data_IF_120729907868
#
_entry.id   IF_120729907868
#
_cell.length_a   1.000
_cell.length_b   1.000
_cell.length_c   1.000
_cell.angle_alpha   90.00
_cell.angle_beta   90.00
_cell.angle_gamma   90.00
#
_symmetry.space_group_name_H-M   'P 1'
#
loop_
_entity.id
_entity.type
_entity.pdbx_description
1 polymer ?
#
# COMPACT_ATOMS: atom_id res chain seq x y z
N UNK A 1 63.88 -37.83 -54.31
CA UNK A 1 62.62 -37.77 -54.24
C UNK A 1 61.79 -37.49 -52.97
N UNK A 2 61.48 -36.83 -52.47
CA UNK A 2 60.31 -37.02 -50.92
C UNK A 2 59.24 -37.54 -51.07
N UNK A 3 58.53 -38.82 -50.60
CA UNK A 3 57.72 -38.70 -50.09
C UNK A 3 57.61 -39.44 -48.36
N UNK A 4 56.35 -38.95 -48.24
CA UNK A 4 56.38 -39.35 -46.50
C UNK A 4 55.32 -40.66 -45.64
N UNK A 5 55.70 -40.93 -44.80
CA UNK A 5 54.76 -41.20 -43.96
C UNK A 5 55.72 -41.92 -42.51
N UNK A 6 55.39 -41.07 -41.69
CA UNK A 6 55.16 -41.66 -40.07
C UNK A 6 54.29 -42.44 -39.43
N UNK A 7 54.70 -43.45 -38.39
CA UNK A 7 53.93 -44.64 -38.55
C UNK A 7 53.14 -43.61 -36.63
N UNK A 8 51.80 -43.63 -37.19
CA UNK A 8 50.99 -43.53 -35.74
C UNK A 8 50.98 -44.37 -34.64
N UNK A 9 51.49 -44.38 -33.72
CA UNK A 9 50.93 -44.89 -32.30
C UNK A 9 50.00 -44.04 -31.75
N UNK A 10 48.89 -44.76 -31.34
CA UNK A 10 47.78 -44.49 -30.68
C UNK A 10 47.22 -45.23 -29.68
N UNK A 11 47.83 -44.98 -28.70
CA UNK A 11 47.32 -45.01 -27.30
C UNK A 11 45.70 -46.07 -27.01
N UNK A 12 45.41 -47.11 -26.60
CA UNK A 12 44.45 -47.67 -25.45
C UNK A 12 43.69 -46.68 -24.49
N UNK A 13 42.93 -45.94 -24.45
CA UNK A 13 41.99 -45.14 -23.62
C UNK A 13 40.87 -46.12 -23.21
N UNK A 14 41.25 -46.34 -21.79
CA UNK A 14 39.80 -47.22 -20.94
C UNK A 14 38.64 -46.57 -21.09
N UNK A 15 37.21 -47.36 -21.49
CA UNK A 15 36.04 -46.71 -21.61
C UNK A 15 35.62 -46.75 -19.97
N UNK A 16 35.73 -45.33 -19.47
CA UNK A 16 34.87 -45.13 -18.22
C UNK A 16 33.94 -44.87 -18.49
N UNK A 17 32.43 -46.21 -18.38
CA UNK A 17 31.20 -46.27 -18.08
C UNK A 17 30.62 -44.76 -16.45
N UNK A 18 30.39 -43.83 -16.97
CA UNK A 18 30.27 -42.67 -15.90
C UNK A 18 28.53 -43.05 -15.47
N UNK A 19 27.99 -43.80 -15.03
CA UNK A 19 26.60 -44.29 -14.02
C UNK A 19 26.56 -42.77 -14.11
N UNK A 20 25.56 -42.33 -14.82
CA UNK A 20 25.01 -41.05 -14.39
C UNK A 20 23.57 -41.49 -13.34
N UNK A 21 23.61 -41.55 -11.92
CA UNK A 21 22.50 -41.62 -10.94
C UNK A 21 21.62 -40.34 -11.37
N UNK A 22 20.72 -40.30 -12.68
CA UNK A 22 19.39 -39.21 -12.32
C UNK A 22 18.77 -39.65 -11.14
N UNK A 23 19.28 -38.77 -9.94
CA UNK A 23 18.08 -38.70 -8.49
C UNK A 23 16.92 -37.70 -9.41
N UNK A 24 15.93 -38.56 -9.38
CA UNK A 24 15.07 -38.17 -9.39
C UNK A 24 13.96 -37.82 -8.20
N UNK A 25 14.13 -36.46 -7.65
CA UNK A 25 13.69 -36.07 -7.01
C UNK A 25 11.80 -36.05 -6.85
N UNK A 26 11.43 -36.69 -6.63
CA UNK A 26 9.55 -36.47 -6.64
C UNK A 26 9.59 -34.97 -5.86
N UNK A 27 8.91 -34.32 -5.86
CA UNK A 27 8.60 -33.67 -4.96
C UNK A 27 8.15 -33.90 -3.97
N UNK A 28 9.08 -33.35 -2.72
CA UNK A 28 8.60 -33.63 -1.48
C UNK A 28 6.77 -33.18 -1.51
N UNK A 29 6.11 -34.09 -0.85
CA UNK A 29 4.31 -33.17 -0.50
C UNK A 29 4.87 -32.70 0.54
N UNK A 30 4.49 -31.85 0.35
CA UNK A 30 4.68 -30.13 1.28
C UNK A 30 3.25 -30.99 2.56
N UNK A 31 3.27 -30.94 4.00
CA UNK A 31 2.60 -31.24 4.81
C UNK A 31 1.14 -29.96 4.68
N UNK A 32 0.02 -30.61 5.41
CA UNK A 32 -1.17 -29.63 5.09
C UNK A 32 -0.92 -28.40 5.89
N UNK A 33 0.14 -28.39 6.74
CA UNK A 33 0.48 -27.15 7.67
C UNK A 33 1.49 -25.80 6.87
N UNK A 34 2.52 -26.53 6.00
CA UNK A 34 3.36 -25.93 4.81
C UNK A 34 2.20 -25.36 3.78
N UNK A 35 1.81 -25.96 3.39
CA UNK A 35 0.58 -25.72 2.35
C UNK A 35 -0.35 -24.71 2.79
N UNK A 36 -0.53 -24.52 4.19
CA UNK A 36 -1.27 -23.47 4.57
C UNK A 36 -0.20 -21.74 5.03
N UNK A 37 0.82 -22.46 4.42
CA UNK A 37 2.04 -20.99 4.38
C UNK A 37 2.10 -20.74 3.19
N UNK A 38 1.63 -21.35 2.21
CA UNK A 38 2.23 -21.02 0.60
C UNK A 38 1.90 -19.58 0.50
N UNK A 39 2.48 -18.61 -0.38
CA UNK A 39 2.34 -17.15 -0.92
C UNK A 39 2.98 -17.75 -2.50
N UNK A 40 2.12 -17.27 -3.48
CA UNK A 40 3.01 -17.25 -4.83
C UNK A 40 2.74 -16.18 -5.16
N UNK A 41 1.85 -15.06 -5.06
CA UNK A 41 2.05 -13.61 -5.19
C UNK A 41 2.40 -12.53 -4.63
N UNK A 42 3.40 -12.81 -3.84
CA UNK A 42 4.17 -12.62 -2.52
C UNK A 42 5.03 -11.23 -3.40
N UNK A 43 4.85 -9.94 -2.79
CA UNK A 43 5.87 -8.81 -3.58
C UNK A 43 7.51 -9.53 -3.36
N UNK A 44 8.15 -8.92 -4.24
CA UNK A 44 9.18 -9.08 -4.53
C UNK A 44 10.29 -8.60 -3.07
N UNK A 45 11.27 -9.34 -3.02
CA UNK A 45 12.28 -8.80 -1.49
C UNK A 45 12.72 -7.34 -1.28
N UNK A 46 12.11 -6.46 -1.73
CA UNK A 46 12.13 -4.98 -1.71
C UNK A 46 12.20 -4.54 0.05
N UNK A 47 12.70 -3.53 0.30
CA UNK A 47 12.77 -2.84 1.94
C UNK A 47 10.83 -3.11 2.21
N UNK A 48 10.16 -3.21 3.02
CA UNK A 48 9.04 -3.06 3.86
C UNK A 48 8.15 -3.36 2.39
N UNK A 49 7.96 -3.99 1.14
CA UNK A 49 7.14 -4.60 0.08
C UNK A 49 6.50 -6.07 0.44
N UNK A 50 7.49 -6.74 1.66
CA UNK A 50 6.56 -7.98 1.79
C UNK A 50 5.78 -7.99 3.10
N UNK A 51 5.32 -6.47 3.46
CA UNK A 51 4.51 -6.29 4.77
C UNK A 51 2.95 -6.57 4.43
N UNK A 52 1.85 -6.85 5.05
CA UNK A 52 0.70 -7.33 5.05
C UNK A 52 0.09 -6.57 4.22
N UNK A 53 0.55 -5.17 4.93
CA UNK A 53 -0.11 -3.94 3.93
C UNK A 53 0.32 -3.80 2.69
N UNK A 54 1.16 -3.80 2.28
CA UNK A 54 1.57 -3.27 0.78
C UNK A 54 0.66 -4.45 -0.63
N UNK A 55 -0.02 -3.83 -1.17
CA UNK A 55 -0.54 -4.15 -2.26
C UNK A 55 0.28 -4.95 -3.27
N UNK A 56 0.68 -5.84 -4.41
CA UNK A 56 1.04 -6.27 -4.98
C UNK A 56 1.86 -4.73 -6.02
N UNK A 57 3.03 -5.02 -5.80
CA UNK A 57 3.36 -3.74 -6.43
C UNK A 57 3.31 -4.09 -8.33
N UNK A 58 2.99 -2.36 -9.06
CA UNK A 58 2.96 -2.63 -10.40
C UNK A 58 4.50 -2.05 -10.57
N UNK A 59 4.66 -2.96 -11.02
CA UNK A 59 6.78 -2.51 -11.20
C UNK A 59 7.15 -1.22 -12.59
N UNK A 60 5.73 -0.36 -12.82
CA UNK A 60 5.78 0.91 -14.02
C UNK A 60 6.16 2.06 -12.82
N UNK A 61 5.16 2.08 -11.73
CA UNK A 61 5.51 2.95 -10.87
C UNK A 61 6.35 2.38 -9.56
N UNK A 62 6.86 4.35 -9.02
CA UNK A 62 8.02 4.22 -8.23
C UNK A 62 7.43 3.59 -6.96
N UNK A 63 7.69 2.92 -6.08
CA UNK A 63 7.67 2.67 -5.00
C UNK A 63 8.69 3.76 -3.65
N UNK A 64 7.59 4.23 -3.69
CA UNK A 64 7.99 4.92 -2.37
C UNK A 64 7.57 4.86 -0.76
N UNK A 65 8.70 4.85 0.38
CA UNK A 65 8.40 4.45 1.84
C UNK A 65 9.00 5.59 2.68
N UNK A 66 8.34 5.80 3.42
CA UNK A 66 8.59 6.84 4.50
C UNK A 66 8.78 6.42 5.83
N UNK A 67 10.04 6.15 6.65
CA UNK A 67 10.14 5.94 8.27
C UNK A 67 10.54 6.80 9.02
N UNK A 68 11.01 6.59 9.94
CA UNK A 68 11.62 7.47 11.16
C UNK A 68 12.09 6.45 12.07
N UNK A 69 12.69 6.90 12.99
CA UNK A 69 13.50 6.49 13.90
C UNK A 69 12.97 6.95 15.16
N UNK A 70 11.86 5.64 15.71
CA UNK A 70 11.54 6.32 17.02
C UNK A 70 11.69 5.05 17.71
N UNK A 71 12.17 5.30 18.96
CA UNK A 71 12.36 4.98 20.67
C UNK A 71 13.27 3.74 19.74
N UNK A 72 14.47 4.26 18.87
CA UNK A 72 15.79 2.98 18.70
C UNK A 72 15.42 2.70 17.77
N UNK A 73 14.25 2.82 17.08
CA UNK A 73 14.12 1.91 16.47
C UNK A 73 13.25 2.20 15.17
N UNK A 74 13.71 1.70 13.85
CA UNK A 74 13.50 2.20 12.30
C UNK A 74 11.70 1.40 12.59
N UNK A 75 10.47 2.79 12.61
CA UNK A 75 8.98 2.74 12.33
C UNK A 75 8.86 3.20 10.98
N UNK A 76 7.98 2.07 10.31
CA UNK A 76 7.44 2.57 8.81
C UNK A 76 6.33 3.60 9.29
N UNK A 77 6.19 4.83 8.45
CA UNK A 77 5.59 5.89 8.46
C UNK A 77 3.93 5.12 7.84
N UNK A 78 4.86 5.39 6.21
CA UNK A 78 3.80 4.64 5.28
C UNK A 78 4.71 3.97 4.42
N UNK A 79 3.80 3.61 2.91
CA UNK A 79 4.72 3.29 1.81
C UNK A 79 3.44 4.05 0.57
N UNK A 80 3.85 4.16 -0.17
CA UNK A 80 3.43 4.61 -1.54
C UNK A 80 3.43 3.80 -2.77
N UNK A 81 2.76 3.24 -3.74
CA UNK A 81 2.89 3.68 -5.18
C UNK A 81 2.55 4.56 -6.19
N UNK A 82 4.00 4.87 -6.52
CA UNK A 82 3.69 6.81 -7.29
C UNK A 82 3.82 6.74 -8.73
N UNK A 83 2.53 6.94 -9.67
CA UNK A 83 2.36 7.12 -10.55
C UNK A 83 3.21 8.36 -11.06
N UNK A 84 4.78 8.72 -11.45
CA UNK A 84 5.45 9.72 -11.66
C UNK A 84 4.83 10.61 -13.17
N UNK A 85 4.29 9.98 -13.75
CA UNK A 85 3.59 10.74 -15.19
C UNK A 85 2.30 11.21 -14.54
N UNK A 86 1.73 11.05 -13.92
CA UNK A 86 0.15 11.50 -13.18
C UNK A 86 0.66 12.42 -11.68
N UNK A 87 1.84 12.32 -11.58
CA UNK A 87 2.03 13.32 -10.37
C UNK A 87 1.22 12.52 -8.94
N UNK A 88 0.66 11.23 -8.78
CA UNK A 88 0.05 11.31 -7.98
C UNK A 88 0.14 9.81 -7.51
N UNK A 89 -0.40 9.57 -6.26
CA UNK A 89 -0.27 7.77 -5.63
C UNK A 89 -1.45 6.92 -6.85
N UNK A 90 -1.03 5.58 -6.85
CA UNK A 90 -1.99 4.95 -7.40
C UNK A 90 -2.86 4.20 -5.60
N UNK A 91 -1.70 4.11 -4.83
CA UNK A 91 -2.47 3.52 -3.27
C UNK A 91 -1.53 4.29 -2.30
N UNK A 92 -1.44 4.34 -0.97
CA UNK A 92 -1.25 4.70 0.34
C UNK A 92 -0.80 3.73 1.45
N UNK A 93 0.19 2.81 1.57
CA UNK A 93 -0.18 1.37 2.73
C UNK A 93 0.17 2.24 4.12
N UNK A 94 -0.22 1.96 5.07
CA UNK A 94 0.05 1.89 6.13
C UNK A 94 -0.56 1.04 7.38
N UNK A 95 -0.03 0.76 8.37
CA UNK A 95 -0.84 -0.06 9.81
C UNK A 95 -0.79 0.77 11.14
N UNK A 96 -1.89 0.63 11.55
CA UNK A 96 -1.66 1.10 12.75
C UNK A 96 -1.65 -0.40 14.00
N UNK A 97 -0.54 -0.14 14.98
CA UNK A 97 -0.47 -1.01 16.14
C UNK A 97 0.19 0.31 17.36
N UNK A 98 0.49 -0.67 18.30
CA UNK A 98 0.75 0.33 19.71
C UNK A 98 1.41 1.36 19.75
N UNK A 99 3.02 0.99 19.17
CA UNK A 99 3.67 1.85 18.88
C UNK A 99 3.78 3.51 18.00
N UNK A 100 2.83 2.99 16.41
CA UNK A 100 2.07 4.25 15.82
C UNK A 100 0.71 4.86 16.43
N UNK A 101 0.41 4.64 17.43
CA UNK A 101 -1.30 4.87 18.04
C UNK A 101 -0.60 5.69 18.54
N UNK A 102 0.76 5.74 19.41
CA UNK A 102 0.54 7.06 20.35
C UNK A 102 0.49 8.30 19.84
N UNK A 103 0.26 9.39 20.77
CA UNK A 103 0.17 10.62 20.66
C UNK A 103 0.88 11.61 21.25
N UNK A 104 2.49 11.79 20.63
CA UNK A 104 3.67 12.71 21.16
C UNK A 104 3.79 14.03 20.77
N UNK A 105 3.03 14.12 19.22
CA UNK A 105 2.60 15.41 18.77
C UNK A 105 1.28 16.02 18.57
N UNK A 106 1.05 17.18 18.60
CA UNK A 106 0.10 17.92 18.70
C UNK A 106 0.20 19.04 17.17
N UNK A 107 -1.14 18.62 16.73
CA UNK A 107 -1.04 19.36 15.21
C UNK A 107 -1.48 21.06 15.58
N UNK A 108 -1.75 21.07 16.28
CA UNK A 108 -2.06 22.62 16.72
C UNK A 108 -0.15 23.63 17.01
N UNK A 109 0.52 22.72 17.27
CA UNK A 109 2.20 22.88 17.46
C UNK A 109 3.13 23.45 15.85
N UNK A 110 1.75 23.47 14.42
CA UNK A 110 2.30 23.61 13.69
C UNK A 110 2.69 25.34 13.59
N UNK A 111 2.11 26.38 13.94
CA UNK A 111 2.18 27.50 14.12
C UNK A 111 3.35 27.78 15.01
N UNK A 112 3.70 27.41 15.96
CA UNK A 112 5.07 27.60 16.37
C UNK A 112 6.71 26.80 15.97
N UNK A 113 6.28 25.97 14.87
CA UNK A 113 7.31 25.42 13.74
C UNK A 113 8.04 26.64 13.25
N UNK A 114 8.62 26.53 12.05
CA UNK A 114 9.61 27.23 11.11
C UNK A 114 8.78 27.38 10.16
N UNK A 115 7.73 26.95 9.99
CA UNK A 115 6.57 26.55 8.42
C UNK A 115 5.58 27.53 9.48
N UNK A 116 5.46 28.10 10.33
CA UNK A 116 4.11 28.84 10.92
C UNK A 116 2.91 28.67 10.48
N UNK A 117 2.48 27.33 10.85
CA UNK A 117 1.02 26.83 10.44
C UNK A 117 1.01 26.15 8.93
N UNK A 118 2.01 25.93 8.19
CA UNK A 118 1.36 25.87 6.90
C UNK A 118 2.72 24.34 6.53
N UNK A 119 2.36 23.05 6.96
CA UNK A 119 3.40 22.17 6.78
C UNK A 119 3.37 21.42 5.62
N UNK A 120 2.84 22.15 4.84
CA UNK A 120 2.96 21.21 3.09
C UNK A 120 4.22 21.19 2.71
N UNK A 121 4.92 20.35 2.29
CA UNK A 121 6.27 20.45 1.55
C UNK A 121 6.00 18.97 0.22
N UNK A 122 7.32 19.52 -0.64
CA UNK A 122 7.48 18.08 -1.76
C UNK A 122 8.29 17.17 -1.02
N UNK A 123 7.97 16.38 -1.88
CA UNK A 123 8.38 14.69 -1.16
C UNK A 123 10.02 14.72 -1.24
N UNK A 124 10.67 14.36 -0.43
CA UNK A 124 12.47 14.78 -0.54
C UNK A 124 12.59 13.10 -1.32
N UNK A 125 12.07 11.83 -1.68
CA UNK A 125 11.85 10.63 -1.98
C UNK A 125 12.03 10.94 -3.31
N UNK A 126 10.82 11.93 -4.38
CA UNK A 126 11.42 12.39 -5.44
C UNK A 126 12.10 13.29 -6.39
N UNK A 127 12.42 13.37 -7.51
CA UNK A 127 12.89 13.77 -8.20
C UNK A 127 12.35 15.18 -8.11
N UNK A 128 13.05 16.76 -8.68
CA UNK A 128 11.61 18.05 -8.82
C UNK A 128 10.76 18.25 -10.35
N UNK A 129 11.58 17.21 -11.23
CA UNK A 129 10.29 17.10 -12.15
C UNK A 129 9.34 16.47 -11.66
N UNK A 130 9.29 15.18 -11.21
CA UNK A 130 8.05 14.29 -10.69
C UNK A 130 7.62 14.94 -9.25
N UNK A 131 7.85 15.39 -8.61
CA UNK A 131 7.40 15.89 -7.26
C UNK A 131 6.25 17.14 -7.43
N UNK A 132 5.36 16.94 -7.13
CA UNK A 132 4.25 17.67 -7.17
C UNK A 132 4.59 18.99 -6.22
N UNK A 133 4.14 20.02 -6.16
CA UNK A 133 3.94 21.36 -5.11
C UNK A 133 2.86 22.29 -5.41
N UNK A 134 2.75 23.17 -4.10
CA UNK A 134 1.35 23.55 -4.14
C UNK A 134 0.60 24.37 -5.84
N UNK A 135 1.44 24.60 -6.60
CA UNK A 135 1.19 24.94 -7.83
C UNK A 135 0.08 23.56 -8.72
N UNK A 136 0.29 22.64 -8.47
CA UNK A 136 -0.25 21.31 -9.10
C UNK A 136 -1.97 21.32 -8.40
N UNK A 137 -2.01 21.99 -7.10
CA UNK A 137 -3.39 21.86 -6.70
C UNK A 137 -4.02 23.30 -7.22
N UNK A 138 -3.30 24.09 -7.84
CA UNK A 138 -4.11 25.35 -7.61
C UNK A 138 -5.45 24.74 -9.05
N UNK A 139 -6.30 25.44 -8.97
CA UNK A 139 -7.25 25.06 -10.15
C UNK A 139 -8.18 23.44 -10.01
N UNK A 140 -7.63 22.84 -9.25
CA UNK A 140 -8.45 21.31 -8.94
C UNK A 140 -9.78 21.28 -8.10
N UNK A 141 -10.18 22.88 -7.98
CA UNK A 141 -11.53 23.08 -7.63
C UNK A 141 -11.87 22.34 -5.75
N UNK A 142 -10.68 21.88 -5.33
CA UNK A 142 -10.85 20.94 -3.69
C UNK A 142 -9.68 21.64 -2.79
N UNK A 143 -9.15 20.71 -2.03
CA UNK A 143 -7.91 20.58 -0.79
C UNK A 143 -7.11 20.16 -1.27
N UNK A 144 -6.04 19.41 -0.99
CA UNK A 144 -5.02 18.93 -1.12
C UNK A 144 -5.21 17.94 0.18
N UNK A 145 -6.07 16.93 0.06
CA UNK A 145 -6.98 16.25 0.69
C UNK A 145 -5.77 14.82 1.22
N UNK A 146 -5.61 14.37 2.57
CA UNK A 146 -4.44 13.25 2.94
C UNK A 146 -5.01 11.79 2.47
N UNK A 147 -4.07 10.92 1.55
CA UNK A 147 -3.88 9.71 1.83
C UNK A 147 -3.90 8.91 2.96
N UNK A 148 -3.05 9.49 3.45
CA UNK A 148 -2.56 8.77 5.29
C UNK A 148 -2.61 9.96 6.05
N UNK A 149 -3.73 10.11 6.88
CA UNK A 149 -4.10 11.21 7.49
C UNK A 149 -3.37 11.73 8.32
N UNK A 150 -3.07 13.23 8.52
CA UNK A 150 -2.09 13.77 9.88
C UNK A 150 -2.31 13.12 10.97
N UNK A 151 -3.67 13.10 11.04
CA UNK A 151 -4.23 12.63 12.91
C UNK A 151 -4.31 10.93 12.76
N UNK A 152 -3.51 10.21 11.86
CA UNK A 152 -3.18 8.84 11.94
C UNK A 152 -1.06 8.58 12.27
N UNK A 153 -0.73 9.71 12.64
CA UNK A 153 0.69 9.64 12.54
C UNK A 153 1.16 10.68 13.59
N UNK A 154 0.55 10.65 14.91
CA UNK A 154 1.23 11.34 16.28
C UNK A 154 2.12 11.16 17.19
N UNK A 155 2.52 9.76 16.51
CA UNK A 155 3.80 9.32 17.81
C UNK A 155 4.93 9.81 17.46
N UNK A 156 5.30 10.74 16.38
CA UNK A 156 6.25 11.88 16.27
C UNK A 156 5.79 12.82 15.60
N UNK A 157 6.70 14.09 15.41
CA UNK A 157 6.82 15.58 14.59
C UNK A 157 7.03 14.99 13.59
N UNK A 158 7.87 14.43 13.13
CA UNK A 158 8.69 13.77 11.79
C UNK A 158 7.37 13.13 11.31
N UNK A 159 6.99 11.80 11.77
CA UNK A 159 6.27 10.81 11.26
C UNK A 159 5.21 11.99 10.59
N UNK A 160 4.27 12.79 11.48
CA UNK A 160 3.50 14.07 11.53
C UNK A 160 4.06 14.33 10.24
N UNK A 161 4.87 15.45 9.90
CA UNK A 161 5.49 15.59 8.73
C UNK A 161 5.49 15.41 7.81
N UNK A 162 5.83 13.56 7.90
CA UNK A 162 5.77 13.24 6.15
C UNK A 162 4.38 12.93 5.54
N UNK A 163 3.28 13.48 6.50
CA UNK A 163 1.97 13.39 6.10
C UNK A 163 1.81 14.40 5.40
N UNK A 164 2.26 15.32 5.69
CA UNK A 164 2.06 16.41 4.43
C UNK A 164 3.36 16.52 3.06
N UNK A 165 3.40 15.79 3.04
CA UNK A 165 4.40 15.21 1.64
C UNK A 165 3.13 15.38 0.22
N UNK A 166 3.45 16.48 -0.94
CA UNK A 166 2.51 16.53 -1.92
C UNK A 166 2.41 14.99 -2.32
N UNK A 167 3.28 14.03 -2.01
CA UNK A 167 3.33 12.71 -2.76
C UNK A 167 1.79 12.04 -1.96
N UNK A 168 1.94 12.03 -0.75
CA UNK A 168 0.63 11.86 -0.46
C UNK A 168 -0.81 12.52 -0.01
N UNK A 169 -0.83 13.55 -1.44
CA UNK A 169 -1.97 14.33 -1.50
C UNK A 169 -2.73 13.83 -2.70
N UNK A 170 -3.73 13.90 -2.46
CA UNK A 170 -5.02 13.76 -3.56
C UNK A 170 -5.82 15.43 -3.92
N UNK A 171 -6.22 15.82 -4.90
CA UNK A 171 -7.56 16.78 -4.74
C UNK A 171 -8.87 15.93 -4.89
N UNK A 172 -9.20 16.52 -3.79
CA UNK A 172 -10.50 16.37 -2.94
C UNK A 172 -11.70 17.27 -3.17
N UNK A 173 -12.26 17.03 -3.12
CA UNK A 173 -13.65 18.11 -2.73
C UNK A 173 -13.55 18.57 -2.02
N UNK A 174 -13.77 19.81 -1.18
CA UNK A 174 -14.26 19.96 0.22
C UNK A 174 -14.76 19.38 1.15
N UNK A 175 -16.32 19.44 0.29
CA UNK A 175 -17.09 18.95 1.28
C UNK A 175 -16.85 17.25 1.54
N UNK A 176 -16.40 16.64 0.33
CA UNK A 176 -16.21 15.17 0.56
C UNK A 176 -15.03 14.70 1.59
N UNK A 177 -14.01 15.54 1.84
CA UNK A 177 -13.06 15.85 2.52
C UNK A 177 -13.63 16.32 3.89
N UNK A 178 -14.10 17.11 4.11
CA UNK A 178 -14.44 17.43 5.73
C UNK A 178 -16.04 16.65 6.33
N UNK A 179 -16.36 15.80 5.51
CA UNK A 179 -17.03 15.53 5.75
C UNK A 179 -17.02 14.06 5.63
N UNK A 180 -18.06 12.95 4.74
CA UNK A 180 -17.75 11.73 4.56
C UNK A 180 -16.36 10.89 4.89
N UNK A 181 -15.32 11.53 3.95
CA UNK A 181 -13.90 10.97 4.34
C UNK A 181 -13.21 11.20 5.55
N UNK A 182 -13.60 12.82 6.10
CA UNK A 182 -13.42 12.37 7.18
C UNK A 182 -13.85 11.74 8.66
N UNK A 183 -15.01 11.54 8.20
CA UNK A 183 -15.36 10.61 9.51
C UNK A 183 -15.28 9.53 9.06
N UNK A 184 -14.82 8.48 7.70
CA UNK A 184 -14.76 7.31 7.62
C UNK A 184 -13.10 7.43 8.50
N UNK A 185 -12.35 8.53 8.42
CA UNK A 185 -11.05 8.53 8.64
C UNK A 185 -10.90 8.37 10.43
N UNK A 186 -12.12 9.11 11.03
CA UNK A 186 -12.33 9.00 12.54
C UNK A 186 -12.22 7.42 12.80
N UNK A 187 -13.38 6.84 11.94
CA UNK A 187 -14.00 5.48 12.62
C UNK A 187 -13.19 4.36 12.57
N UNK A 188 -11.55 4.53 11.53
CA UNK A 188 -10.29 4.21 11.03
C UNK A 188 -10.24 4.09 12.24
N UNK A 189 -9.75 5.26 12.53
CA UNK A 189 -9.05 5.55 14.14
C UNK A 189 -9.91 4.86 15.51
N UNK A 190 -10.96 5.58 15.75
CA UNK A 190 -11.17 5.33 17.16
C UNK A 190 -12.26 3.91 17.37
N UNK A 191 -13.40 3.55 16.41
CA UNK A 191 -14.06 2.47 16.19
C UNK A 191 -12.98 0.79 15.75
N UNK A 192 -11.83 1.22 15.27
CA UNK A 192 -11.21 0.07 14.81
C UNK A 192 -9.79 -0.09 15.43
N UNK A 193 -8.86 0.96 15.03
CA UNK A 193 -7.23 0.72 15.05
C UNK A 193 -7.46 1.03 16.37
N UNK A 194 -7.63 2.02 17.36
CA UNK A 194 -7.37 2.35 18.84
C UNK A 194 -7.70 1.08 19.79
N UNK A 195 -9.12 0.68 19.42
CA UNK A 195 -9.89 -0.79 20.26
C UNK A 195 -9.00 -1.97 19.76
N UNK A 196 -7.55 -1.92 20.99
CA UNK A 196 -7.04 -3.38 21.81
C UNK A 196 -8.06 -4.30 21.48
N UNK A 197 -10.03 -4.32 21.64
CA UNK A 197 -10.76 -5.19 21.95
C UNK A 197 -11.34 -5.77 20.23
N UNK A 198 -10.96 -4.74 19.23
CA UNK A 198 -11.43 -4.98 18.15
C UNK A 198 -10.15 -5.23 17.04
N UNK A 199 -8.77 -4.99 17.08
CA UNK A 199 -7.78 -5.30 16.17
C UNK A 199 -6.81 -5.26 16.88
N UNK A 200 -5.41 -6.04 17.11
CA UNK A 200 -4.13 -5.64 18.04
C UNK A 200 -3.35 -5.31 16.49
N UNK A 201 -3.48 -5.55 15.06
CA UNK A 201 -3.12 -4.85 14.23
C UNK A 201 -4.02 -4.09 12.83
N UNK A 202 -4.16 -2.83 12.63
CA UNK A 202 -5.29 -2.63 11.59
C UNK A 202 -3.72 -2.15 10.11
N UNK A 203 -4.30 -2.74 9.57
CA UNK A 203 -3.72 -2.82 8.08
C UNK A 203 -4.51 -2.07 6.84
N UNK A 204 -4.13 -0.80 6.58
CA UNK A 204 -4.49 -0.11 5.61
C UNK A 204 -4.21 0.44 4.33
N UNK A 205 -5.00 0.42 3.75
CA UNK A 205 -4.59 0.70 1.74
C UNK A 205 -5.90 1.92 1.40
N UNK A 206 -5.14 2.92 1.79
CA UNK A 206 -5.91 4.21 0.91
C UNK A 206 -5.60 4.49 -0.42
N UNK A 207 -6.64 5.28 -1.33
CA UNK A 207 -6.14 5.64 -2.65
C UNK A 207 -7.43 6.28 -3.43
N UNK A 208 -6.91 7.00 -4.28
CA UNK A 208 -7.82 7.49 -5.27
C UNK A 208 -7.63 7.11 -6.66
N UNK A 209 -8.85 6.76 -7.41
CA UNK A 209 -8.81 6.15 -8.96
C UNK A 209 -8.28 7.11 -9.83
N UNK A 210 -6.94 6.49 -10.50
CA UNK A 210 -6.14 7.13 -11.58
C UNK A 210 -6.26 6.31 -12.87
N UNK A 211 -6.84 5.15 -13.03
CA UNK A 211 -6.39 4.08 -14.11
C UNK A 211 -7.87 5.13 -14.91
N UNK A 212 -6.91 5.60 -16.64
CA UNK A 212 -7.52 6.42 -17.34
C UNK A 212 -9.27 5.51 -17.69
N UNK A 213 -9.82 6.36 -17.54
CA UNK A 213 -11.72 6.71 -17.56
C UNK A 213 -12.20 6.89 -16.19
N UNK A 214 -11.22 6.57 -15.15
CA UNK A 214 -11.63 6.54 -13.51
C UNK A 214 -11.34 8.06 -12.86
N UNK A 215 -11.21 9.36 -13.57
CA UNK A 215 -10.65 10.57 -13.36
C UNK A 215 -10.85 11.45 -14.26
N UNK A 216 -10.89 12.97 -13.63
CA UNK A 216 -11.17 13.87 -14.90
C UNK A 216 -9.74 15.06 -14.37
N UNK A 217 -9.36 15.52 -15.22
CA UNK A 217 -8.05 16.28 -14.99
C UNK A 217 -8.66 17.46 -14.61
N UNK A 218 -7.36 17.76 -13.97
CA UNK A 218 -7.80 19.65 -12.67
C UNK A 218 -7.72 20.49 -13.96
N UNK A 219 -7.90 21.88 -14.15
CA UNK A 219 -8.67 23.00 -14.58
C UNK A 219 -7.29 23.09 -15.16
N UNK A 220 -5.92 23.19 -14.47
CA UNK A 220 -4.63 23.65 -15.16
C UNK A 220 -3.67 21.67 -15.54
N UNK A 221 -4.86 21.06 -15.54
CA UNK A 221 -4.12 20.03 -16.49
C UNK A 221 -3.18 19.06 -15.29
N UNK A 222 -2.80 19.16 -14.59
CA UNK A 222 -1.47 18.96 -13.64
C UNK A 222 -1.89 17.32 -12.82
N UNK A 223 -2.87 17.45 -12.36
CA UNK A 223 -3.18 16.21 -11.56
C UNK A 223 -4.73 15.97 -11.96
N UNK A 224 -4.65 14.38 -11.79
CA UNK A 224 -5.87 13.69 -11.85
C UNK A 224 -6.98 13.97 -10.37
N UNK A 225 -8.07 14.22 -10.96
CA UNK A 225 -8.98 14.15 -9.93
C UNK A 225 -9.65 12.73 -9.68
N UNK A 226 -9.64 12.39 -9.23
CA UNK A 226 -10.40 10.65 -8.82
C UNK A 226 -11.80 10.72 -9.03
N UNK A 227 -12.41 9.70 -9.55
CA UNK A 227 -14.18 10.02 -9.99
C UNK A 227 -14.89 9.02 -8.32
N UNK A 228 -13.51 8.28 -7.70
CA UNK A 228 -14.29 7.50 -6.70
C UNK A 228 -12.15 7.04 -6.04
N UNK A 229 -12.71 7.43 -4.35
CA UNK A 229 -11.76 7.21 -3.31
C UNK A 229 -11.79 5.62 -2.63
N UNK A 230 -10.80 5.05 -2.29
CA UNK A 230 -11.09 3.80 -1.41
C UNK A 230 -10.04 3.41 -0.53
N UNK A 231 -10.70 2.88 0.37
CA UNK A 231 -9.56 2.10 1.11
C UNK A 231 -9.90 0.74 1.80
N UNK A 232 -9.06 -0.27 1.54
CA UNK A 232 -8.69 -1.38 1.97
C UNK A 232 -8.15 -1.68 3.50
N UNK A 233 -9.04 -2.43 4.02
CA UNK A 233 -8.75 -2.61 5.54
C UNK A 233 -8.80 -4.34 5.66
N UNK A 234 -7.43 -4.57 6.29
CA UNK A 234 -7.33 -6.24 7.02
C UNK A 234 -6.73 -5.97 8.19
N UNK A 235 -8.22 -6.76 9.22
CA UNK A 235 -7.37 -6.38 10.64
C UNK A 235 -7.13 -7.90 11.56
N UNK A 236 -6.01 -7.77 12.12
CA UNK A 236 -5.64 -9.28 12.50
C UNK A 236 -5.69 -9.22 14.07
N UNK A 237 -6.92 -10.31 14.65
CA UNK A 237 -6.73 -10.03 16.25
C UNK A 237 -6.73 -11.69 16.61
N UNK A 238 -5.80 -11.77 17.43
CA UNK A 238 -5.56 -13.12 18.06
C UNK A 238 -5.02 -14.28 17.21
N UNK A 239 -4.08 -13.54 16.16
CA UNK A 239 -3.82 -14.61 14.97
C UNK A 239 -4.97 -14.73 14.02
N UNK A 240 -6.25 -14.23 13.82
CA UNK A 240 -7.32 -14.89 12.89
C UNK A 240 -7.49 -13.02 12.42
N UNK A 241 -8.21 -13.21 11.02
CA UNK A 241 -7.91 -11.80 10.05
C UNK A 241 -9.62 -11.53 9.64
N UNK A 242 -9.83 -10.73 9.47
CA UNK A 242 -11.00 -10.15 8.53
C UNK A 242 -10.78 -8.80 8.39
N UNK A 243 -11.70 -8.85 7.16
CA UNK A 243 -10.92 -7.38 6.39
C UNK A 243 -12.61 -6.61 5.71
N UNK A 244 -12.28 -5.26 5.02
CA UNK A 244 -13.63 -5.10 4.82
C UNK A 244 -12.88 -3.90 3.35
N UNK A 245 -13.58 -3.23 2.73
CA UNK A 245 -12.83 -2.60 1.34
C UNK A 245 -14.26 -0.81 1.60
N UNK A 246 -13.77 -0.36 1.06
CA UNK A 246 -14.82 0.60 1.23
C UNK A 246 -14.34 1.70 -0.32
N UNK A 247 -15.72 1.63 -1.23
CA UNK A 247 -15.33 2.11 -2.83
C UNK A 247 -16.57 3.46 -2.30
N UNK A 248 -15.92 4.36 -2.41
CA UNK A 248 -16.36 6.01 -2.32
C UNK A 248 -16.71 7.01 -3.43
N UNK A 249 -17.81 7.04 -3.67
CA UNK A 249 -17.89 8.36 -4.98
C UNK A 249 -17.53 9.48 -4.55
N UNK A 250 -16.33 10.07 -5.45
CA UNK A 250 -16.11 11.75 -5.09
C UNK A 250 -17.16 12.38 -5.21
N UNK A 251 -17.64 12.72 -4.10
CA UNK A 251 -18.53 13.72 -4.57
C UNK A 251 -19.06 14.21 -3.27
N UNK A 252 -19.16 15.96 -3.88
CA UNK A 252 -19.52 16.84 -2.87
C UNK A 252 -21.27 16.16 -2.30
N UNK A 253 -21.14 16.49 -0.95
CA UNK A 253 -22.50 16.34 -0.24
C UNK A 253 -23.09 14.96 -0.30
N UNK A 254 -21.98 14.02 -0.14
CA UNK A 254 -22.35 12.47 -0.56
C UNK A 254 -23.44 11.73 0.34
N UNK A 255 -24.46 11.44 0.25
CA UNK A 255 -25.72 11.27 1.05
C UNK A 255 -25.49 9.65 0.96
N UNK A 256 -24.67 8.94 1.81
CA UNK A 256 -24.79 7.76 1.85
C UNK A 256 -23.78 7.42 3.49
N UNK A 257 -24.47 6.61 3.94
CA UNK A 257 -23.51 5.78 5.23
C UNK A 257 -21.94 4.92 4.98
N UNK A 258 -21.55 4.76 5.72
CA UNK A 258 -20.36 3.82 5.71
C UNK A 258 -20.78 2.16 5.14
N UNK A 259 -21.85 2.22 5.07
CA UNK A 259 -22.23 0.42 4.92
C UNK A 259 -22.81 0.78 3.14
N UNK A 260 -23.15 1.72 2.93
CA UNK A 260 -24.00 2.16 1.35
C UNK A 260 -22.22 1.55 1.00
N UNK A 261 -21.32 2.31 1.24
CA UNK A 261 -20.00 2.25 0.47
C UNK A 261 -19.28 1.09 0.53
N UNK A 262 -19.34 0.33 1.79
CA UNK A 262 -18.92 -0.97 1.82
C UNK A 262 -18.62 -2.17 1.00
N UNK A 263 -17.46 -2.61 0.89
CA UNK A 263 -17.84 -3.93 0.18
C UNK A 263 -16.71 -4.73 0.45
N UNK A 264 -16.55 -6.31 -0.23
CA UNK A 264 -15.38 -7.26 -0.25
C UNK A 264 -14.23 -6.84 -0.61
N UNK A 265 -12.94 -7.00 0.09
CA UNK A 265 -11.78 -6.70 -1.58
C UNK A 265 -12.17 -7.59 -2.41
N UNK A 266 -12.34 -9.11 -2.90
CA UNK A 266 -12.12 -8.97 -4.19
C UNK A 266 -12.91 -8.10 -4.74
N UNK A 267 -13.95 -7.56 -4.91
CA UNK A 267 -14.73 -6.47 -5.42
C UNK A 267 -14.11 -5.11 -5.42
N UNK A 268 -13.37 -4.95 -4.68
CA UNK A 268 -12.44 -3.53 -4.48
C UNK A 268 -11.64 -3.74 -5.26
N UNK A 269 -11.24 -5.01 -5.60
CA UNK A 269 -9.68 -5.82 -6.51
C UNK A 269 -10.39 -5.57 -8.17
N UNK A 270 -11.66 -5.63 -8.21
CA UNK A 270 -11.46 -5.81 -9.47
C UNK A 270 -12.57 -4.21 -10.08
N UNK A 271 -12.75 -3.64 -8.92
CA UNK A 271 -12.85 -1.91 -9.45
C UNK A 271 -11.88 -1.33 -9.54
N UNK A 272 -10.77 -1.09 -8.56
CA UNK A 272 -9.54 -0.69 -8.45
C UNK A 272 -8.17 -1.06 -9.80
N UNK A 273 -8.31 -2.23 -9.98
CA UNK A 273 -6.86 -3.40 -10.73
C UNK A 273 -6.06 -3.53 -9.80
N UNK A 274 -6.09 -3.43 -8.26
CA UNK A 274 -4.99 -3.22 -7.52
C UNK A 274 -5.29 -4.88 -6.96
N UNK A 275 -4.40 -5.56 -6.60
CA UNK A 275 -4.28 -7.30 -5.58
C UNK A 275 -3.94 -6.52 -4.32
N UNK A 276 -5.01 -6.44 -3.61
CA UNK A 276 -4.68 -5.95 -1.70
C UNK A 276 -4.23 -7.50 -0.92
N UNK A 277 -3.79 -6.68 0.36
CA UNK A 277 -3.07 -7.85 1.07
C UNK A 277 -2.17 -9.09 -0.02
N UNK A 278 -1.99 -9.39 -0.72
CA UNK A 278 -1.22 -10.25 -1.64
C UNK A 278 0.38 -10.51 -0.68
N UNK A 279 0.74 -10.54 0.04
CA UNK A 279 2.09 -10.82 1.15
C UNK A 279 0.51 -12.26 2.27
N UNK A 280 -0.13 -11.95 1.92
CA UNK A 280 -0.80 -13.41 3.24
C UNK A 280 -0.58 -14.03 2.54
N UNK A 281 -0.71 -15.51 2.90
CA UNK A 281 -0.72 -16.76 2.67
C UNK A 281 -2.01 -16.79 1.34
N UNK A 282 -2.09 -17.91 0.50
CA UNK A 282 -3.04 -17.93 -0.52
C UNK A 282 -4.46 -18.30 -0.17
N UNK A 283 -4.26 -19.10 0.66
CA UNK A 283 -5.43 -19.91 1.46
C UNK A 283 -5.94 -18.78 2.63
N UNK A 284 -5.27 -17.93 3.33
CA UNK A 284 -5.72 -16.83 4.26
C UNK A 284 -6.24 -15.73 3.14
N UNK A 285 -5.82 -15.09 2.24
CA UNK A 285 -5.77 -13.99 1.48
C UNK A 285 -7.61 -14.67 0.65
N UNK A 286 -7.62 -15.48 -0.10
CA UNK A 286 -8.72 -16.13 -0.46
C UNK A 286 -9.92 -16.20 0.48
N UNK A 287 -9.78 -16.43 1.60
CA UNK A 287 -10.68 -16.61 2.89
C UNK A 287 -10.91 -15.17 3.37
N UNK A 288 -10.31 -14.42 3.42
CA UNK A 288 -10.47 -13.11 3.82
C UNK A 288 -10.82 -12.08 3.10
N UNK A 289 -11.03 -12.30 1.64
CA UNK A 289 -10.91 -11.13 0.60
C UNK A 289 -12.67 -11.28 -0.11
N UNK A 290 -13.23 -12.66 0.10
CA UNK A 290 -13.93 -13.35 -1.23
C UNK A 290 -15.72 -12.87 0.24
N UNK A 291 -15.57 -12.25 1.38
CA UNK A 291 -16.90 -11.57 2.22
C UNK A 291 -16.09 -11.25 3.12
N UNK A 292 -17.47 -9.96 3.23
CA UNK A 292 -17.35 -8.87 4.61
C UNK A 292 -18.92 -9.42 5.44
N UNK A 293 -18.37 -8.76 6.79
CA UNK A 293 -19.54 -8.67 7.67
C UNK A 293 -19.78 -6.98 8.08
N UNK A 294 -20.45 -6.01 7.43
CA UNK A 294 -20.52 -4.88 8.02
C UNK A 294 -21.04 -4.41 9.55
N UNK A 295 -21.66 -5.76 10.03
CA UNK A 295 -22.06 -5.86 11.60
C UNK A 295 -20.79 -6.24 12.69
N UNK A 296 -19.75 -7.12 12.23
CA UNK A 296 -18.82 -6.99 12.80
C UNK A 296 -17.82 -6.01 12.59
N UNK A 297 -17.82 -4.62 11.91
CA UNK A 297 -17.14 -4.01 11.86
C UNK A 297 -17.99 -2.60 12.42
N UNK A 298 -19.42 -3.05 12.96
CA UNK A 298 -19.87 -1.93 13.66
C UNK A 298 -20.96 -0.71 12.87
N UNK A 299 -21.16 -1.38 11.19
CA UNK A 299 -22.10 -0.88 10.13
C UNK A 299 -23.31 -1.57 10.36
N UNK A 300 -24.08 -1.17 10.89
CA UNK A 300 -25.95 -1.93 10.63
C UNK A 300 -26.57 -0.62 10.62
#
# INVERSE_FOLDING_TARGET
>A
MLNRSPRHLLLLLPLCALLALTACNEPEDLTPDEELLINHNQNPAIKYARRLEMPALDRTNTLLTHSTYYRGKETLTYSIEYNENLHHSKWVAFTFYDVVNERNWSRSNWYSTSWGGDPFQKDPSLSDAVCPDRSFFSGSGGVRGHLCASADRLYSKEANEQTFYYSNMSPMNYDFNGGFWADLEIALRDAWAYKSTFCDTLYVVKGGTIREGEYRKSNNGKLPIPNHYFMALLCRKNGTYKSIGFWVEHKAQLNKIFRDCAVSIDKLEELTGIDFFCNLPDKIEESVEVSYYPSVWGLN
#
